data_IF_677655712576
#
_entry.id   IF_677655712576
#
_cell.length_a   1.000
_cell.length_b   1.000
_cell.length_c   1.000
_cell.angle_alpha   90.00
_cell.angle_beta   90.00
_cell.angle_gamma   90.00
#
_symmetry.space_group_name_H-M   'P 1'
#
loop_
_entity.id
_entity.type
_entity.pdbx_description
1 polymer ?
#
# COMPACT_ATOMS: atom_id res chain seq x y z
N UNK A 1 -4.68 8.42 -27.82
CA UNK A 1 -5.67 7.73 -27.27
C UNK A 1 -5.13 6.60 -26.32
N UNK A 2 -4.31 5.91 -26.69
CA UNK A 2 -3.63 5.20 -25.06
C UNK A 2 -3.12 5.91 -23.99
N UNK A 3 -2.77 7.25 -23.92
CA UNK A 3 -2.83 7.41 -22.57
C UNK A 3 -3.85 8.05 -21.93
N UNK A 4 -4.56 8.58 -22.39
CA UNK A 4 -6.38 9.25 -21.92
C UNK A 4 -6.84 8.07 -21.43
N UNK A 5 -6.87 6.62 -22.36
CA UNK A 5 -7.24 5.29 -21.66
C UNK A 5 -6.57 4.63 -20.29
N UNK A 6 -5.25 5.30 -20.29
CA UNK A 6 -4.65 4.50 -18.98
C UNK A 6 -4.92 5.87 -17.83
N UNK A 7 -4.85 7.13 -18.00
CA UNK A 7 -5.17 7.81 -16.89
C UNK A 7 -6.68 7.93 -16.72
N UNK A 8 -7.54 7.41 -17.66
CA UNK A 8 -8.95 7.16 -17.04
C UNK A 8 -8.85 5.84 -16.06
N UNK A 9 -8.14 4.68 -16.44
CA UNK A 9 -7.95 3.52 -15.41
C UNK A 9 -7.60 4.25 -14.11
N UNK A 10 -6.68 4.34 -14.19
CA UNK A 10 -5.96 5.50 -12.70
C UNK A 10 -6.71 6.09 -11.83
N UNK A 11 -7.56 6.93 -12.69
CA UNK A 11 -8.60 7.72 -11.88
C UNK A 11 -9.65 6.65 -11.57
N UNK A 12 -9.88 5.86 -11.97
CA UNK A 12 -11.10 5.02 -11.32
C UNK A 12 -10.56 4.31 -10.35
N UNK A 13 -9.88 3.69 -10.77
CA UNK A 13 -8.90 3.09 -9.08
C UNK A 13 -8.60 3.99 -8.03
N UNK A 14 -8.40 4.95 -8.40
CA UNK A 14 -8.40 6.34 -7.23
C UNK A 14 -9.66 6.20 -6.68
N UNK A 15 -10.63 6.44 -7.11
CA UNK A 15 -12.54 6.30 -6.81
C UNK A 15 -12.70 5.18 -5.98
N UNK A 16 -12.15 4.13 -6.28
CA UNK A 16 -12.54 3.00 -6.13
C UNK A 16 -11.73 3.00 -4.65
N UNK A 17 -11.24 3.20 -4.83
CA UNK A 17 -9.48 2.80 -3.46
C UNK A 17 -10.64 3.66 -2.39
N UNK A 18 -10.83 5.35 -2.59
CA UNK A 18 -11.10 6.54 -1.82
C UNK A 18 -12.68 5.96 -1.26
N UNK A 19 -13.33 5.26 -2.13
CA UNK A 19 -14.51 4.44 -1.44
C UNK A 19 -14.36 3.36 -0.33
N UNK A 20 -13.75 2.91 -0.63
CA UNK A 20 -13.47 1.49 0.24
C UNK A 20 -12.75 2.20 1.47
N UNK A 21 -11.36 3.18 1.57
CA UNK A 21 -10.97 3.89 2.84
C UNK A 21 -12.18 4.47 3.46
N UNK A 22 -13.59 4.95 2.97
CA UNK A 22 -14.61 5.21 3.59
C UNK A 22 -15.33 4.65 4.35
N UNK A 23 -15.70 3.50 4.10
CA UNK A 23 -16.39 2.29 4.00
C UNK A 23 -15.68 1.63 5.13
N UNK A 24 -14.45 1.30 5.31
CA UNK A 24 -13.54 0.57 5.75
C UNK A 24 -14.00 1.43 7.60
N UNK A 25 -13.44 3.03 7.36
CA UNK A 25 -13.72 3.89 8.45
C UNK A 25 -15.19 3.49 9.13
N UNK A 26 -16.22 3.96 8.46
CA UNK A 26 -17.43 4.14 8.84
C UNK A 26 -18.09 2.39 9.28
N UNK A 27 -17.13 1.27 8.69
CA UNK A 27 -17.31 -0.16 9.47
C UNK A 27 -16.74 -0.14 10.93
N UNK A 28 -15.42 0.78 10.73
CA UNK A 28 -14.43 0.22 11.68
C UNK A 28 -15.09 1.34 13.28
N UNK A 29 -16.10 1.90 13.52
CA UNK A 29 -16.70 2.55 14.63
C UNK A 29 -17.62 1.38 15.02
N UNK A 30 -17.96 0.27 14.17
CA UNK A 30 -18.81 -0.46 15.01
C UNK A 30 -18.09 -2.06 14.99
N UNK A 31 -17.65 -2.33 14.22
CA UNK A 31 -16.61 -3.24 13.90
C UNK A 31 -14.97 -4.04 14.31
N UNK A 32 -14.71 -4.60 14.99
CA UNK A 32 -13.05 -4.68 15.50
C UNK A 32 -12.56 -4.98 13.64
N UNK A 33 -11.46 -4.06 13.77
CA UNK A 33 -10.46 -3.70 12.70
C UNK A 33 -10.12 -5.24 12.17
N UNK A 34 -9.73 -6.24 12.94
CA UNK A 34 -9.23 -8.11 12.62
C UNK A 34 -10.59 -8.66 11.41
N UNK A 35 -11.90 -8.01 12.02
CA UNK A 35 -13.47 -8.63 11.60
C UNK A 35 -13.28 -8.28 10.17
N UNK A 36 -13.06 -6.41 9.57
CA UNK A 36 -13.05 -5.98 8.23
C UNK A 36 -11.95 -6.73 7.18
N UNK A 37 -10.50 -6.73 8.34
CA UNK A 37 -9.51 -7.33 7.39
C UNK A 37 -9.59 -8.82 6.89
N UNK A 38 -10.29 -9.31 7.83
CA UNK A 38 -10.65 -11.06 7.55
C UNK A 38 -11.63 -11.29 6.45
N UNK A 39 -12.94 -10.44 6.38
CA UNK A 39 -13.97 -10.11 5.28
C UNK A 39 -13.10 -9.89 3.96
N UNK A 40 -12.37 -8.29 3.94
CA UNK A 40 -11.98 -7.77 2.70
C UNK A 40 -10.82 -8.98 2.12
N UNK A 41 -10.28 -9.38 2.62
CA UNK A 41 -9.09 -10.93 2.14
C UNK A 41 -9.79 -11.76 1.41
N UNK A 42 -10.88 -12.02 2.83
CA UNK A 42 -12.04 -13.58 2.38
C UNK A 42 -12.63 -13.25 0.96
N UNK A 43 -13.03 -11.95 0.44
CA UNK A 43 -14.09 -12.08 -0.76
C UNK A 43 -12.74 -11.47 -1.92
N UNK A 44 -11.56 -10.29 -1.72
CA UNK A 44 -10.79 -10.33 -2.06
C UNK A 44 -10.04 -11.53 -3.25
N UNK A 45 -9.61 -12.90 -1.96
CA UNK A 45 -9.39 -14.11 -2.57
C UNK A 45 -10.30 -14.82 -3.73
N UNK A 46 -10.89 -15.34 -3.84
CA UNK A 46 -11.67 -15.93 -4.82
C UNK A 46 -11.50 -15.06 -5.77
N UNK A 47 -11.67 -14.16 -6.00
CA UNK A 47 -11.16 -13.05 -7.18
C UNK A 47 -9.57 -13.29 -7.99
N UNK A 48 -9.06 -12.89 -6.90
CA UNK A 48 -7.85 -13.13 -7.00
C UNK A 48 -6.87 -14.55 -7.72
N UNK A 49 -8.04 -15.33 -7.53
CA UNK A 49 -7.79 -16.80 -7.63
C UNK A 49 -7.94 -16.76 -9.19
N UNK A 50 -9.48 -16.41 -8.96
CA UNK A 50 -10.29 -16.56 -10.67
C UNK A 50 -9.10 -16.04 -12.02
N UNK A 51 -8.96 -14.57 -11.43
CA UNK A 51 -8.19 -13.87 -12.06
C UNK A 51 -6.87 -14.39 -12.95
N UNK A 52 -5.94 -15.36 -11.35
CA UNK A 52 -4.59 -15.98 -11.83
C UNK A 52 -4.72 -17.87 -12.50
N UNK A 53 -5.90 -17.69 -12.51
CA UNK A 53 -5.78 -19.17 -13.25
C UNK A 53 -5.40 -19.33 -14.76
N UNK A 54 -5.83 -18.22 -15.00
CA UNK A 54 -5.75 -18.25 -17.06
C UNK A 54 -4.20 -18.24 -17.14
N UNK A 55 -3.35 -17.48 -16.20
CA UNK A 55 -1.97 -17.33 -16.46
C UNK A 55 -0.98 -18.95 -15.70
N UNK A 56 -1.08 -19.47 -16.93
CA UNK A 56 -0.26 -21.13 -17.20
C UNK A 56 0.91 -21.34 -17.14
N UNK A 57 1.74 -19.65 -16.26
CA UNK A 57 3.09 -19.58 -16.57
C UNK A 57 3.76 -19.91 -15.20
N UNK A 58 3.94 -21.30 -15.57
CA UNK A 58 4.01 -22.52 -14.46
C UNK A 58 5.52 -22.10 -13.81
N UNK A 59 7.03 -21.50 -14.79
CA UNK A 59 7.72 -20.80 -14.01
C UNK A 59 8.01 -19.73 -13.22
N UNK A 60 6.84 -19.12 -12.68
CA UNK A 60 6.76 -18.05 -12.14
C UNK A 60 5.84 -17.86 -10.56
N UNK A 61 5.69 -19.11 -10.55
CA UNK A 61 5.45 -20.00 -8.70
C UNK A 61 6.66 -19.78 -8.19
N UNK A 62 7.42 -20.29 -8.76
CA UNK A 62 8.82 -20.67 -8.00
C UNK A 62 10.02 -19.47 -7.86
N UNK A 63 9.35 -19.33 -6.82
CA UNK A 63 10.25 -17.63 -6.40
C UNK A 63 11.98 -18.44 -6.19
N UNK A 64 12.38 -17.73 -7.42
CA UNK A 64 13.92 -17.72 -7.62
C UNK A 64 14.68 -16.85 -6.48
N UNK A 65 14.27 -16.64 -5.59
CA UNK A 65 14.83 -15.90 -4.15
C UNK A 65 13.52 -15.86 -3.03
N UNK A 66 12.98 -17.27 -2.61
CA UNK A 66 12.43 -17.44 -1.49
C UNK A 66 12.31 -16.65 -0.27
N UNK A 67 13.41 -16.26 -0.23
CA UNK A 67 14.03 -15.28 1.25
C UNK A 67 13.29 -13.75 0.71
N UNK A 68 13.59 -13.14 -0.13
CA UNK A 68 13.08 -12.08 -0.44
C UNK A 68 11.63 -11.99 -0.63
N UNK A 69 11.01 -12.94 -1.01
CA UNK A 69 9.60 -12.93 -1.62
C UNK A 69 8.74 -13.11 -0.03
N UNK A 70 9.23 -13.99 0.77
CA UNK A 70 8.96 -14.65 2.06
C UNK A 70 8.86 -12.76 2.45
N UNK A 71 10.35 -11.92 2.81
CA UNK A 71 10.23 -10.77 3.54
C UNK A 71 9.46 -9.90 3.04
N UNK A 72 9.05 -9.58 2.12
CA UNK A 72 8.20 -8.49 1.22
C UNK A 72 6.77 -8.93 1.66
N UNK A 73 6.56 -10.29 1.56
CA UNK A 73 5.02 -10.94 1.87
C UNK A 73 4.75 -10.29 3.70
N UNK A 74 5.58 -10.88 4.18
CA UNK A 74 5.54 -10.79 5.72
C UNK A 74 5.48 -8.90 5.90
N UNK A 75 6.19 -8.21 5.41
CA UNK A 75 6.59 -6.79 5.21
C UNK A 75 5.09 -6.21 4.59
N UNK A 76 4.76 -6.82 3.78
CA UNK A 76 3.33 -6.12 3.64
C UNK A 76 2.13 -6.59 3.97
N UNK A 77 2.45 -7.84 5.19
CA UNK A 77 1.07 -7.85 5.77
C UNK A 77 1.20 -7.18 7.38
N UNK A 78 2.45 -6.91 7.63
CA UNK A 78 2.58 -5.87 8.56
C UNK A 78 1.93 -4.61 8.16
N UNK A 79 2.11 -3.88 7.43
CA UNK A 79 1.90 -2.99 6.70
C UNK A 79 0.13 -2.78 6.31
N UNK A 80 0.07 -3.97 6.06
CA UNK A 80 -1.58 -3.55 6.09
C UNK A 80 -2.58 -3.58 7.27
N UNK A 81 -1.81 -4.81 8.29
CA UNK A 81 -2.08 -4.29 9.72
C UNK A 81 -2.10 -3.49 10.51
N UNK A 82 -0.94 -3.12 10.18
CA UNK A 82 -0.69 -1.30 10.77
C UNK A 82 -1.28 -0.38 10.18
N UNK A 83 -1.50 -0.21 8.76
CA UNK A 83 -2.33 0.57 8.17
C UNK A 83 -4.08 0.74 8.82
N UNK A 84 -4.47 -0.91 8.82
CA UNK A 84 -6.11 -0.81 9.30
C UNK A 84 -5.90 -0.71 10.57
N UNK A 85 -4.74 -0.91 11.42
CA UNK A 85 -4.83 -0.10 13.09
C UNK A 85 -5.04 1.06 13.11
N UNK A 86 -4.08 1.93 12.26
CA UNK A 86 -4.21 3.46 12.18
C UNK A 86 -5.04 4.03 11.90
N UNK A 87 -6.03 3.26 10.79
CA UNK A 87 -7.27 4.05 10.42
C UNK A 87 -8.40 3.96 11.50
N UNK A 88 -8.21 2.76 12.23
CA UNK A 88 -9.41 2.70 13.35
C UNK A 88 -9.20 3.88 14.81
N UNK A 89 -7.68 3.72 15.00
CA UNK A 89 -7.31 4.35 16.17
C UNK A 89 -6.97 6.01 16.19
N UNK A 90 -6.94 6.40 14.29
CA UNK A 90 -6.33 7.97 14.16
C UNK A 90 -7.12 8.70 13.53
N UNK A 91 -7.33 10.04 13.81
CA UNK A 91 -8.43 10.57 12.43
C UNK A 91 -7.64 10.61 11.45
N UNK A 92 -8.34 9.72 10.05
CA UNK A 92 -8.64 10.03 9.17
C UNK A 92 -7.55 10.85 7.80
N UNK A 93 -7.62 12.20 8.35
CA UNK A 93 -6.26 13.31 8.47
C UNK A 93 -4.75 12.60 8.95
N UNK A 94 -4.95 12.47 9.88
CA UNK A 94 -3.68 11.91 10.59
C UNK A 94 -2.76 10.79 9.85
N UNK A 95 -4.02 9.42 9.88
CA UNK A 95 -3.09 8.70 8.85
C UNK A 95 -2.80 8.53 7.56
N UNK A 96 -3.42 9.59 6.76
CA UNK A 96 -3.17 9.88 5.12
C UNK A 96 -1.88 10.94 5.64
N UNK A 97 -1.92 11.61 6.38
CA UNK A 97 -0.44 12.40 6.82
C UNK A 97 0.60 11.60 7.40
N UNK A 98 0.40 10.16 7.26
CA UNK A 98 1.75 9.46 7.72
C UNK A 98 1.98 8.59 6.55
N UNK A 99 0.69 8.18 5.41
CA UNK A 99 1.35 7.84 4.30
C UNK A 99 1.46 8.60 3.05
N UNK A 100 1.19 9.93 3.58
CA UNK A 100 2.91 11.06 2.26
C UNK A 100 3.69 10.97 3.12
N UNK A 101 4.05 10.99 4.28
CA UNK A 101 5.24 10.53 4.89
C UNK A 101 6.31 9.80 4.43
N UNK A 102 5.38 8.53 4.01
CA UNK A 102 5.96 6.95 3.81
C UNK A 102 7.03 7.32 2.63
N UNK A 103 6.88 8.37 1.26
CA UNK A 103 8.06 8.25 0.30
C UNK A 103 9.25 8.88 1.21
N UNK A 104 9.19 9.54 1.76
CA UNK A 104 10.52 10.66 2.49
C UNK A 104 11.00 9.39 3.44
N UNK A 105 10.58 8.77 4.18
CA UNK A 105 10.99 7.62 5.39
C UNK A 105 11.55 6.26 4.35
N UNK A 106 10.99 5.93 3.32
CA UNK A 106 11.45 4.97 2.31
C UNK A 106 12.93 5.33 1.54
N UNK A 107 12.75 6.89 1.19
CA UNK A 107 14.32 7.72 0.74
C UNK A 107 15.26 7.64 1.45
N UNK A 108 14.76 8.22 2.89
CA UNK A 108 15.76 8.06 3.90
C UNK A 108 16.35 6.63 4.30
N UNK A 109 15.57 5.54 4.30
CA UNK A 109 15.80 3.84 4.39
C UNK A 109 16.61 3.67 3.36
N UNK A 110 16.57 4.02 2.25
CA UNK A 110 17.11 3.46 0.93
C UNK A 110 18.48 3.94 1.05
N UNK A 111 18.67 4.41 1.36
CA UNK A 111 20.63 5.15 2.12
C UNK A 111 20.77 3.97 2.53
N UNK A 112 20.38 3.47 4.39
CA UNK A 112 21.76 2.13 4.76
C UNK A 112 21.19 0.77 3.67
N UNK A 113 19.98 1.31 3.85
CA UNK A 113 19.11 -0.45 2.99
C UNK A 113 20.02 -0.72 1.70
N UNK A 114 20.33 0.41 0.52
CA UNK A 114 20.03 -0.25 -0.63
C UNK A 114 21.69 0.72 -1.24
N UNK A 115 21.99 1.50 -0.26
CA UNK A 115 23.84 1.90 -0.59
C UNK A 115 23.47 2.92 -1.29
N UNK A 116 22.60 3.40 -2.30
CA UNK A 116 22.62 4.30 -3.02
C UNK A 116 22.94 6.00 -2.58
N UNK A 117 24.26 6.52 -3.29
CA UNK A 117 23.93 8.25 -2.90
C UNK A 117 23.12 9.15 -3.45
N UNK A 118 22.39 9.04 -2.18
CA UNK A 118 21.13 10.20 -2.02
C UNK A 118 21.50 11.93 -2.89
N UNK A 119 21.67 12.03 -4.14
CA UNK A 119 21.91 13.58 -4.07
C UNK A 119 21.12 14.80 -2.86
N UNK A 120 21.71 15.83 -3.23
CA UNK A 120 21.31 16.98 -2.67
C UNK A 120 19.60 17.26 -2.70
N UNK A 121 19.35 17.21 -4.51
CA UNK A 121 18.17 17.47 -4.37
C UNK A 121 16.96 16.20 -4.12
N UNK A 122 17.18 15.25 -3.62
CA UNK A 122 16.51 14.17 -3.20
C UNK A 122 16.37 14.70 -1.66
N UNK A 123 17.47 14.79 -0.95
CA UNK A 123 16.98 15.51 0.42
C UNK A 123 16.31 16.54 0.35
N UNK A 124 16.14 17.60 -0.31
CA UNK A 124 15.61 18.78 -0.53
C UNK A 124 14.03 18.81 -0.69
N UNK A 125 13.76 17.40 -1.65
CA UNK A 125 12.19 16.79 -1.31
C UNK A 125 12.14 16.08 -0.30
N UNK A 126 12.62 15.35 0.32
CA UNK A 126 12.89 14.99 1.59
C UNK A 126 12.08 15.99 2.86
N UNK A 127 12.76 16.78 2.87
CA UNK A 127 12.70 18.02 3.82
C UNK A 127 11.55 18.61 3.32
N UNK A 128 11.15 19.21 2.41
CA UNK A 128 10.09 19.81 1.70
C UNK A 128 8.76 18.89 1.55
N UNK A 129 8.84 17.81 1.74
CA UNK A 129 8.03 16.64 2.10
C UNK A 129 7.40 16.81 3.36
N UNK A 130 8.68 16.56 4.48
CA UNK A 130 8.51 16.91 5.51
C UNK A 130 7.59 17.85 6.45
N UNK A 131 7.95 18.99 5.41
CA UNK A 131 7.38 20.37 5.52
C UNK A 131 5.51 19.97 5.75
N UNK A 132 5.57 19.49 4.01
CA UNK A 132 4.14 19.55 4.10
C UNK A 132 2.88 18.27 4.77
N UNK A 133 3.34 17.97 5.26
CA UNK A 133 2.80 16.74 6.32
C UNK A 133 2.55 17.46 7.92
N UNK A 134 3.69 18.03 8.38
CA UNK A 134 3.26 19.17 9.64
C UNK A 134 2.25 19.80 9.39
#
# INVERSE_FOLDING_TARGET
MRQLRRSAFALLGFALFSAHDVIVKMLGDTYSVFQIIFFSVLFSFPLVVLFHLPDRNEDNLMPHHPIWVFVRTYSTVITAVAAFYAFSVLPLAQAYALMFCMPLLITVLAVPILGEQVGAHRWAAVTLGFVGVL
#
